data_IF_560108283573
#
_entry.id   IF_560108283573
#
_cell.length_a   1.000
_cell.length_b   1.000
_cell.length_c   1.000
_cell.angle_alpha   90.00
_cell.angle_beta   90.00
_cell.angle_gamma   90.00
#
_symmetry.space_group_name_H-M   'P 1'
#
loop_
_entity.id
_entity.type
_entity.pdbx_description
1 polymer ?
#
# COMPACT_ATOMS: atom_id res chain seq x y z
N UNK A 1 8.83 17.59 -3.64
CA UNK A 1 8.00 18.08 -2.79
C UNK A 1 6.36 18.02 -2.36
N UNK A 2 5.56 17.99 -1.49
CA UNK A 2 4.39 17.20 -0.84
C UNK A 2 4.35 18.54 -0.07
N UNK A 3 2.95 19.34 0.26
CA UNK A 3 2.63 20.31 1.16
C UNK A 3 0.67 19.32 1.19
N UNK A 4 0.52 19.11 2.03
CA UNK A 4 -0.48 19.24 2.81
C UNK A 4 -1.22 20.08 3.58
N UNK A 5 -2.35 20.36 3.51
CA UNK A 5 -3.41 21.27 4.51
C UNK A 5 -4.59 20.83 5.03
N UNK A 6 -5.38 20.57 5.89
CA UNK A 6 -6.64 20.69 6.78
C UNK A 6 -7.15 22.13 6.55
N UNK A 7 -8.64 22.19 6.07
CA UNK A 7 -9.19 23.58 6.61
C UNK A 7 -8.81 24.21 7.56
N UNK A 8 -8.30 25.49 8.15
CA UNK A 8 -8.39 25.97 9.43
C UNK A 8 -6.94 25.61 10.20
N UNK A 9 -5.82 25.16 9.32
CA UNK A 9 -4.30 24.23 9.75
C UNK A 9 -3.87 24.85 8.82
N UNK A 10 -2.44 25.18 9.70
CA UNK A 10 -0.99 25.76 8.72
C UNK A 10 -0.79 24.17 7.55
N UNK A 11 -0.57 24.42 6.62
CA UNK A 11 0.28 23.20 5.69
C UNK A 11 1.58 22.52 6.28
N UNK A 12 1.05 21.23 6.25
CA UNK A 12 2.07 20.35 6.72
C UNK A 12 3.16 20.47 5.27
N UNK A 13 4.62 21.22 5.10
CA UNK A 13 5.29 20.10 4.23
C UNK A 13 5.75 18.86 4.33
N UNK A 14 6.07 17.76 3.45
CA UNK A 14 5.76 16.57 3.74
C UNK A 14 5.88 15.90 4.72
N UNK A 15 3.85 15.37 4.38
CA UNK A 15 3.25 14.81 5.10
C UNK A 15 3.50 13.69 5.07
N UNK A 16 3.09 12.51 5.90
CA UNK A 16 3.37 11.27 6.27
C UNK A 16 2.68 10.40 4.79
N UNK A 17 3.64 9.53 3.80
CA UNK A 17 2.93 8.54 2.92
C UNK A 17 1.63 7.94 3.07
N UNK A 18 1.53 7.67 4.68
CA UNK A 18 0.03 7.17 5.55
C UNK A 18 -1.34 8.10 6.00
N UNK A 19 -0.61 9.60 5.57
CA UNK A 19 -1.98 10.59 6.00
C UNK A 19 -3.25 10.02 5.10
N UNK A 20 -4.35 10.65 5.42
CA UNK A 20 -5.79 10.06 5.22
C UNK A 20 -6.39 11.28 4.44
N UNK A 21 -6.56 11.30 3.57
CA UNK A 21 -7.14 12.70 2.66
C UNK A 21 -9.11 12.39 3.18
N UNK A 22 -8.95 13.68 3.64
CA UNK A 22 -10.56 13.58 3.54
C UNK A 22 -11.15 14.38 2.44
N UNK A 23 -12.86 14.65 2.42
CA UNK A 23 -13.08 15.70 1.44
C UNK A 23 -12.79 17.28 1.98
N UNK A 24 -12.37 18.49 1.11
CA UNK A 24 -12.10 19.49 1.70
C UNK A 24 -10.37 19.75 1.97
N UNK A 25 -9.55 18.49 1.89
CA UNK A 25 -8.05 18.51 2.14
C UNK A 25 -7.69 18.90 1.12
N UNK A 26 -6.58 19.52 1.21
CA UNK A 26 -5.89 20.04 0.16
C UNK A 26 -4.19 19.35 -0.30
N UNK A 27 -4.11 18.81 -1.31
CA UNK A 27 -2.59 18.07 -1.32
C UNK A 27 -2.16 18.81 -2.11
N UNK A 28 -0.92 19.42 -1.93
CA UNK A 28 -0.24 20.05 -3.27
C UNK A 28 1.27 19.12 -3.53
N UNK A 29 1.09 18.46 -4.73
CA UNK A 29 2.38 17.57 -5.38
C UNK A 29 3.11 18.78 -6.11
N UNK A 30 4.65 18.40 -6.59
CA UNK A 30 4.87 19.16 -7.32
C UNK A 30 5.69 17.56 -8.10
N UNK A 31 5.23 17.60 -9.43
CA UNK A 31 5.59 16.74 -10.38
C UNK A 31 6.11 17.03 -11.69
N UNK A 32 6.94 16.11 -12.44
CA UNK A 32 7.52 16.86 -13.76
C UNK A 32 5.81 16.97 -14.75
N UNK A 33 6.61 17.99 -16.10
CA UNK A 33 5.65 18.32 -16.60
C UNK A 33 4.94 16.15 -17.18
N UNK A 34 5.94 15.13 -17.46
CA UNK A 34 5.55 14.29 -17.96
C UNK A 34 4.83 13.52 -17.27
N UNK A 35 4.94 13.54 -15.45
CA UNK A 35 4.05 13.25 -14.67
C UNK A 35 2.71 13.70 -14.85
N UNK A 36 2.83 14.99 -15.04
CA UNK A 36 1.28 15.40 -15.37
C UNK A 36 0.25 15.45 -15.95
N UNK A 37 1.49 15.03 -17.39
CA UNK A 37 0.58 14.41 -18.80
C UNK A 37 -0.03 13.38 -18.31
N UNK A 38 0.65 12.03 -17.98
CA UNK A 38 0.60 10.92 -17.57
C UNK A 38 -1.15 10.81 -16.86
N UNK A 39 -1.56 12.11 -16.11
CA UNK A 39 -2.51 12.00 -15.13
C UNK A 39 -3.30 12.74 -15.96
N UNK A 40 -3.12 13.30 -16.96
CA UNK A 40 -4.07 14.15 -17.88
C UNK A 40 -4.60 12.92 -18.67
N UNK A 41 -3.60 12.26 -19.03
CA UNK A 41 -4.13 11.55 -20.03
C UNK A 41 -4.50 9.53 -19.59
N UNK A 42 -5.41 10.03 -17.99
CA UNK A 42 -5.58 8.74 -17.53
C UNK A 42 -4.68 7.56 -17.28
N UNK A 43 -3.38 7.93 -17.36
CA UNK A 43 -2.28 7.02 -17.25
C UNK A 43 -1.79 6.25 -16.08
N UNK A 44 -2.55 6.05 -15.37
CA UNK A 44 -2.24 5.45 -13.91
C UNK A 44 -1.50 4.48 -13.59
N UNK A 45 -0.73 4.44 -12.61
CA UNK A 45 -0.14 2.89 -12.19
C UNK A 45 -0.80 2.40 -12.15
N UNK A 46 -0.59 1.15 -12.50
CA UNK A 46 -1.32 -0.08 -12.44
C UNK A 46 -0.96 -0.80 -10.58
N UNK A 47 -1.95 -1.39 -10.00
CA UNK A 47 -1.40 -2.15 -8.63
C UNK A 47 -1.08 -3.70 -9.39
N UNK A 48 0.09 -4.05 -9.50
CA UNK A 48 0.84 -5.26 -10.49
C UNK A 48 0.94 -6.12 -9.50
N UNK A 49 1.54 -5.51 -8.13
CA UNK A 49 2.51 -5.89 -7.62
C UNK A 49 1.66 -6.97 -6.41
N UNK A 50 1.91 -8.43 -5.85
CA UNK A 50 1.56 -9.17 -5.07
C UNK A 50 2.53 -9.09 -3.94
N UNK A 51 2.14 -8.98 -2.57
CA UNK A 51 2.87 -9.99 -1.63
C UNK A 51 2.61 -10.93 -1.13
N UNK A 52 4.17 -12.42 -1.29
CA UNK A 52 3.72 -13.55 -0.28
C UNK A 52 4.31 -13.55 0.86
N UNK A 53 3.61 -13.73 1.92
CA UNK A 53 3.97 -13.65 3.22
C UNK A 53 3.90 -15.18 3.36
N UNK A 54 5.47 -15.52 4.20
CA UNK A 54 6.36 -16.99 4.21
C UNK A 54 5.73 -17.49 5.27
N UNK A 55 6.38 -16.43 6.43
CA UNK A 55 6.82 -16.91 7.92
C UNK A 55 6.84 -16.20 8.61
N UNK A 56 6.26 -16.03 10.02
CA UNK A 56 6.85 -15.09 11.06
C UNK A 56 7.44 -15.74 12.10
N UNK A 57 8.70 -14.96 12.51
CA UNK A 57 9.48 -15.67 13.54
C UNK A 57 9.04 -15.47 15.16
N UNK A 58 8.30 -14.86 15.30
CA UNK A 58 7.60 -14.78 16.88
C UNK A 58 6.11 -14.30 16.84
N UNK A 59 5.54 -14.72 18.03
CA UNK A 59 3.89 -14.09 18.02
C UNK A 59 3.45 -12.73 17.84
N UNK A 60 4.89 -11.84 18.55
CA UNK A 60 5.25 -10.55 18.41
C UNK A 60 5.31 -9.77 16.49
N UNK A 61 6.07 -10.59 16.18
CA UNK A 61 6.19 -10.54 14.46
C UNK A 61 4.98 -10.32 13.69
N UNK A 62 4.11 -11.48 14.09
CA UNK A 62 2.67 -11.49 13.71
C UNK A 62 1.81 -10.56 13.79
N UNK A 63 1.71 -10.08 14.97
CA UNK A 63 1.05 -8.63 15.45
C UNK A 63 1.45 -7.39 14.69
N UNK A 64 3.04 -7.34 15.10
CA UNK A 64 3.78 -6.06 14.34
C UNK A 64 2.93 -6.45 12.87
N UNK A 65 3.40 -7.47 12.18
CA UNK A 65 2.94 -7.51 10.70
C UNK A 65 2.13 -7.29 10.20
N UNK A 66 0.99 -8.08 11.08
CA UNK A 66 -0.22 -7.20 11.16
C UNK A 66 -0.88 -5.89 10.73
N UNK A 67 0.29 -4.67 11.89
CA UNK A 67 -0.25 -3.59 12.26
C UNK A 67 0.71 -3.26 10.62
N UNK A 68 1.88 -3.57 10.47
CA UNK A 68 2.47 -2.87 9.17
C UNK A 68 1.88 -3.12 8.05
N UNK A 69 1.02 -4.55 7.74
CA UNK A 69 0.22 -4.72 6.33
C UNK A 69 -0.98 -3.87 6.39
N UNK A 70 -1.63 -3.19 7.44
CA UNK A 70 -2.75 -2.57 7.77
C UNK A 70 -2.24 -1.03 7.44
N UNK A 71 -1.72 -0.39 7.79
CA UNK A 71 -0.71 1.01 7.71
C UNK A 71 -0.74 0.92 6.17
N UNK A 72 0.36 0.42 5.66
CA UNK A 72 0.77 0.49 4.03
C UNK A 72 -0.21 0.09 3.41
N UNK A 73 -0.90 -0.72 3.50
CA UNK A 73 -1.92 -1.28 2.22
C UNK A 73 -3.38 -0.90 2.54
N UNK A 74 -3.97 -0.08 3.67
CA UNK A 74 -4.69 0.24 4.20
C UNK A 74 -5.94 -0.50 4.14
N UNK A 75 -5.39 -2.25 4.44
CA UNK A 75 -6.10 -3.15 4.64
C UNK A 75 -7.02 -2.67 6.84
N UNK A 76 -8.43 -3.26 6.43
CA UNK A 76 -8.94 -2.98 7.84
C UNK A 76 -7.99 -4.16 9.07
N UNK A 77 -7.68 -3.46 10.00
CA UNK A 77 -6.50 -4.16 10.90
C UNK A 77 -6.99 -5.81 11.31
N UNK A 78 -8.25 -5.90 11.50
CA UNK A 78 -8.94 -7.52 11.74
C UNK A 78 -8.52 -8.05 10.27
N UNK A 79 -8.80 -7.27 9.21
CA UNK A 79 -8.38 -8.16 8.36
C UNK A 79 -6.87 -9.23 8.18
N UNK A 80 -5.90 -7.88 8.17
CA UNK A 80 -4.80 -8.12 7.85
C UNK A 80 -4.18 -9.03 9.27
N UNK A 81 -4.78 -9.11 10.36
CA UNK A 81 -4.72 -9.79 11.42
C UNK A 81 -4.97 -11.61 10.92
N UNK A 82 -6.06 -11.63 10.72
CA UNK A 82 -6.73 -12.95 9.91
C UNK A 82 -5.75 -13.36 8.88
N UNK A 83 -5.56 -12.71 7.77
CA UNK A 83 -4.34 -13.16 7.04
C UNK A 83 -3.32 -13.45 7.91
N UNK A 84 -2.26 -12.68 8.56
CA UNK A 84 -1.15 -13.11 9.84
C UNK A 84 -1.29 -14.08 10.20
N UNK A 85 -2.49 -15.10 10.91
CA UNK A 85 -2.79 -16.46 11.41
C UNK A 85 -2.78 -17.14 10.55
N UNK A 86 -3.15 -16.87 8.91
CA UNK A 86 -3.13 -18.22 8.31
C UNK A 86 -1.91 -18.06 7.08
N UNK A 87 -0.56 -17.59 7.26
CA UNK A 87 0.33 -17.78 6.68
C UNK A 87 1.05 -18.85 6.72
N UNK A 88 1.69 -19.45 5.67
CA UNK A 88 2.01 -19.22 4.82
C UNK A 88 1.02 -18.20 3.88
N UNK A 89 1.20 -17.23 3.03
CA UNK A 89 0.16 -16.99 1.81
C UNK A 89 0.25 -15.89 1.31
N UNK A 90 -0.61 -15.42 0.25
CA UNK A 90 -0.86 -13.83 -0.46
C UNK A 90 -1.52 -13.33 -0.07
N UNK A 91 -1.29 -11.55 0.10
CA UNK A 91 -1.91 -10.74 0.40
C UNK A 91 -3.17 -10.33 -0.83
N UNK A 92 -4.61 -10.68 -0.52
CA UNK A 92 -5.48 -10.55 -1.15
C UNK A 92 -6.02 -9.01 -2.14
N UNK A 93 -5.16 -8.49 -2.11
CA UNK A 93 -4.57 -7.15 -2.74
C UNK A 93 -3.65 -7.02 -3.22
N UNK A 94 -3.33 -6.90 -4.47
CA UNK A 94 -2.23 -6.15 -5.63
C UNK A 94 -2.12 -4.67 -5.26
N UNK A 95 -0.65 -4.23 -5.38
CA UNK A 95 -0.10 -3.09 -4.66
C UNK A 95 0.07 -2.74 -5.80
N UNK A 96 1.16 -1.39 -5.43
CA UNK A 96 2.01 -0.63 -6.41
C UNK A 96 3.35 -0.60 -6.02
N UNK A 97 4.34 -0.65 -7.33
CA UNK A 97 5.84 -1.04 -6.61
C UNK A 97 6.13 -0.52 -5.36
N UNK A 98 5.81 0.37 -5.67
CA UNK A 98 6.21 1.24 -3.75
C UNK A 98 5.73 1.08 -2.70
N UNK A 99 4.26 0.51 -2.93
CA UNK A 99 4.13 0.34 -1.23
C UNK A 99 4.26 -1.36 -1.12
N UNK A 100 4.47 -2.18 -2.06
CA UNK A 100 4.91 -3.62 -2.19
C UNK A 100 6.44 -3.32 -1.68
N UNK A 101 7.22 -2.55 -2.45
CA UNK A 101 8.75 -2.35 -1.61
C UNK A 101 9.04 -1.83 -0.51
N UNK A 102 8.01 -1.27 -0.04
CA UNK A 102 7.69 -0.31 1.27
C UNK A 102 7.70 -1.30 2.22
N UNK A 103 6.28 -2.06 2.30
CA UNK A 103 5.82 -2.99 2.98
C UNK A 103 6.74 -3.79 2.86
N UNK A 104 7.67 -4.75 2.31
CA UNK A 104 8.67 -6.03 2.18
C UNK A 104 9.32 -5.46 3.06
N UNK A 105 10.04 -4.25 3.26
CA UNK A 105 11.23 -4.16 3.84
C UNK A 105 10.81 -3.80 5.11
N UNK A 106 9.43 -3.00 5.60
CA UNK A 106 8.73 -2.93 7.06
C UNK A 106 8.83 -4.10 7.33
N UNK A 107 8.13 -5.69 6.73
CA UNK A 107 8.08 -6.60 7.31
C UNK A 107 9.25 -7.41 7.69
N UNK A 108 10.52 -6.83 6.79
CA UNK A 108 11.64 -7.86 7.17
C UNK A 108 12.06 -7.49 8.45
N UNK A 109 12.13 -5.72 8.97
CA UNK A 109 12.10 -5.31 10.21
C UNK A 109 11.28 -5.86 11.28
N UNK A 110 10.13 -6.35 11.31
CA UNK A 110 9.61 -6.81 12.13
C UNK A 110 9.92 -8.39 12.10
N UNK A 111 10.33 -8.52 11.86
CA UNK A 111 11.16 -10.51 11.38
C UNK A 111 9.95 -11.10 10.54
N UNK A 112 8.89 -10.82 9.88
CA UNK A 112 8.86 -11.76 8.89
C UNK A 112 8.55 -11.54 7.61
N UNK A 113 9.24 -13.08 7.58
CA UNK A 113 9.83 -13.39 5.97
C UNK A 113 8.57 -13.12 4.83
N UNK A 114 8.64 -12.28 3.74
CA UNK A 114 7.79 -11.94 2.93
C UNK A 114 8.78 -11.81 1.50
N UNK A 115 8.36 -11.59 0.37
CA UNK A 115 8.70 -11.18 -0.71
C UNK A 115 7.75 -10.42 -2.18
N UNK A 116 7.94 -9.85 -2.63
CA UNK A 116 7.39 -8.97 -3.98
C UNK A 116 7.18 -10.46 -4.63
N UNK A 117 5.90 -10.67 -5.65
CA UNK A 117 5.92 -11.52 -6.66
C UNK A 117 5.19 -10.66 -7.38
N UNK A 118 5.27 -10.76 -9.12
CA UNK A 118 5.03 -10.03 -10.46
C UNK A 118 3.26 -10.87 -9.78
N UNK A 119 1.79 -10.36 -9.58
CA UNK A 119 0.82 -10.78 -10.06
C UNK A 119 0.15 -10.99 -11.41
N UNK A 120 0.30 -11.91 -11.43
CA UNK A 120 -0.26 -12.69 -12.89
C UNK A 120 -1.58 -11.53 -13.12
N UNK A 121 -1.65 -11.12 -14.30
CA UNK A 121 -2.61 -10.35 -14.43
C UNK A 121 -3.84 -11.16 -14.80
N UNK A 122 -5.02 -10.86 -13.78
CA UNK A 122 -5.71 -11.94 -13.26
C UNK A 122 -6.85 -11.78 -14.96
N UNK A 123 -7.03 -12.59 -15.48
CA UNK A 123 -7.18 -12.55 -16.54
C UNK A 123 -8.91 -11.44 -16.94
N UNK A 124 -9.19 -10.51 -17.05
CA UNK A 124 -10.17 -9.64 -17.61
C UNK A 124 -11.26 -10.97 -17.61
N UNK A 125 -12.24 -10.91 -16.66
CA UNK A 125 -13.59 -11.94 -16.23
C UNK A 125 -14.38 -11.04 -17.43
N UNK A 126 -14.37 -12.36 -18.67
CA UNK A 126 -14.97 -12.09 -19.59
C UNK A 126 -17.05 -11.79 -19.22
N UNK A 127 -17.38 -10.44 -20.17
CA UNK A 127 -18.81 -10.08 -19.80
C UNK A 127 -19.26 -11.42 -20.26
N UNK A 128 -20.37 -12.10 -19.17
CA UNK A 128 -21.77 -13.49 -19.86
C UNK A 128 -22.52 -12.26 -19.23
N UNK A 129 -23.70 -11.52 -20.20
CA UNK A 129 -25.00 -11.60 -19.97
C UNK A 129 -25.34 -10.61 -21.10
#
# INVERSE_FOLDING_TARGET
>A
MQVYQRPNQAGQVMPSEDTVLYPDDRLVVLASISGLRRIEQHQLATKTWGIEVQAALTADARFDGASEIARITGLNLGLARQFMAQIPGQLPQPLYHHQALRLVRHLHRVQVKAQMIATPASPSSEFVG
#
